data_IF_598449972639
#
_entry.id   IF_598449972639
#
_cell.length_a   1.000
_cell.length_b   1.000
_cell.length_c   1.000
_cell.angle_alpha   90.00
_cell.angle_beta   90.00
_cell.angle_gamma   90.00
#
_symmetry.space_group_name_H-M   'P 1'
#
loop_
_entity.id
_entity.type
_entity.pdbx_description
1 polymer ?
#
# COMPACT_ATOMS: atom_id res chain seq x y z
N UNK A 1 12.07 -29.69 -2.72
CA UNK A 1 12.97 -29.02 -3.07
C UNK A 1 12.27 -27.17 -3.08
N UNK A 2 12.79 -27.16 -2.71
CA UNK A 2 12.30 -25.29 -3.04
C UNK A 2 13.38 -24.98 -4.42
N UNK A 3 12.30 -24.34 -5.59
CA UNK A 3 12.50 -23.91 -6.59
C UNK A 3 12.32 -22.22 -6.83
N UNK A 4 12.65 -21.90 -7.44
CA UNK A 4 12.44 -20.33 -7.64
C UNK A 4 10.98 -19.76 -7.38
N UNK A 5 10.11 -20.64 -8.32
CA UNK A 5 8.80 -20.82 -8.09
C UNK A 5 8.38 -20.73 -6.90
N UNK A 6 8.83 -21.02 -5.99
CA UNK A 6 8.31 -21.43 -4.24
C UNK A 6 8.71 -20.21 -3.51
N UNK A 7 9.13 -19.12 -4.52
CA UNK A 7 10.04 -17.74 -3.61
C UNK A 7 8.78 -16.90 -3.36
N UNK A 8 7.87 -17.16 -4.23
CA UNK A 8 6.60 -16.62 -3.21
C UNK A 8 5.88 -16.62 -2.15
N UNK A 9 6.18 -17.81 -1.59
CA UNK A 9 5.81 -18.20 -0.14
C UNK A 9 6.24 -17.19 0.88
N UNK A 10 7.27 -17.35 1.15
CA UNK A 10 8.40 -16.58 2.16
C UNK A 10 7.99 -14.98 1.65
N UNK A 11 7.97 -14.49 0.71
CA UNK A 11 7.47 -13.28 0.10
C UNK A 11 6.41 -12.84 0.90
N UNK A 12 5.34 -13.54 0.29
CA UNK A 12 4.18 -13.69 0.73
C UNK A 12 4.14 -13.21 2.60
N UNK A 13 4.77 -14.02 3.48
CA UNK A 13 4.58 -14.34 4.91
C UNK A 13 5.29 -13.37 5.47
N UNK A 14 6.57 -12.80 4.97
CA UNK A 14 7.16 -11.40 5.03
C UNK A 14 6.37 -10.04 4.76
N UNK A 15 5.84 -10.18 3.95
CA UNK A 15 4.87 -9.09 3.26
C UNK A 15 3.61 -9.12 4.03
N UNK A 16 3.13 -9.75 4.59
CA UNK A 16 1.53 -10.03 5.23
C UNK A 16 2.39 -9.74 6.70
N UNK A 17 3.28 -9.82 7.48
CA UNK A 17 4.01 -9.68 8.47
C UNK A 17 4.11 -7.83 8.67
N UNK A 18 5.10 -7.28 7.64
CA UNK A 18 5.06 -5.88 7.70
C UNK A 18 3.84 -4.85 7.14
N UNK A 19 2.35 -5.88 6.28
CA UNK A 19 1.53 -5.05 6.44
C UNK A 19 0.72 -4.88 8.28
N UNK A 20 0.89 -6.14 8.38
CA UNK A 20 0.07 -5.61 10.03
C UNK A 20 0.92 -5.03 10.85
N UNK A 21 2.49 -4.96 10.63
CA UNK A 21 2.96 -4.49 11.50
C UNK A 21 2.65 -2.67 11.24
N UNK A 22 2.71 -2.69 9.61
CA UNK A 22 2.62 -1.00 9.37
C UNK A 22 1.17 -0.83 9.65
N UNK A 23 0.05 -1.21 9.52
CA UNK A 23 -1.54 -0.89 10.23
C UNK A 23 -1.29 -0.94 11.61
N UNK A 24 -0.47 -2.02 12.75
CA UNK A 24 -0.40 -0.81 13.64
C UNK A 24 0.74 0.05 14.39
N UNK A 25 1.47 0.66 13.39
CA UNK A 25 2.33 1.78 13.61
C UNK A 25 1.57 2.96 12.98
N UNK A 26 0.81 2.73 12.16
CA UNK A 26 0.22 3.72 11.64
C UNK A 26 -0.80 4.46 12.43
N UNK A 27 -1.42 3.74 13.60
CA UNK A 27 -2.65 3.53 14.88
C UNK A 27 -2.01 4.41 15.57
N UNK A 28 -0.54 4.30 16.08
CA UNK A 28 0.21 4.94 17.08
C UNK A 28 0.32 6.22 16.51
N UNK A 29 0.40 6.64 15.32
CA UNK A 29 1.11 7.91 14.59
C UNK A 29 0.07 8.80 14.40
N UNK A 30 -1.23 8.14 14.35
CA UNK A 30 -2.66 8.84 14.22
C UNK A 30 -2.96 9.89 15.73
N UNK A 31 -2.47 10.09 16.87
CA UNK A 31 -2.62 10.71 17.97
C UNK A 31 -1.98 12.24 17.70
N UNK A 32 -1.16 12.27 17.21
CA UNK A 32 -0.33 13.89 17.14
C UNK A 32 -0.45 14.31 15.77
N UNK A 33 -0.57 13.35 14.85
CA UNK A 33 -0.77 14.01 13.35
C UNK A 33 -1.89 14.32 12.56
N UNK A 34 -3.36 14.03 13.69
CA UNK A 34 -4.33 13.96 12.36
C UNK A 34 -4.45 12.86 11.08
N UNK A 35 -5.35 12.27 10.95
CA UNK A 35 -6.12 11.62 10.16
C UNK A 35 -4.97 11.64 8.37
N UNK A 36 -5.27 12.96 8.20
CA UNK A 36 -5.01 13.09 6.67
C UNK A 36 -3.91 13.20 6.76
N UNK A 37 -2.76 13.57 8.11
CA UNK A 37 -1.39 13.64 7.68
C UNK A 37 -0.79 12.13 7.86
N UNK A 38 -1.52 11.50 8.45
CA UNK A 38 -0.92 9.95 8.64
C UNK A 38 -1.02 9.11 6.98
N UNK A 39 -1.99 9.80 6.60
CA UNK A 39 -2.22 8.92 5.07
C UNK A 39 -0.98 9.29 4.17
N UNK A 40 -0.81 10.57 4.50
CA UNK A 40 0.23 11.61 3.32
C UNK A 40 1.57 11.30 3.60
N UNK A 41 2.26 10.76 4.75
CA UNK A 41 3.42 10.32 5.23
C UNK A 41 4.01 9.12 4.49
N UNK A 42 3.14 8.57 4.74
CA UNK A 42 3.20 6.74 3.75
C UNK A 42 3.82 7.37 2.50
N UNK A 43 3.14 8.12 1.62
CA UNK A 43 3.90 8.68 0.39
C UNK A 43 4.76 9.35 0.44
N UNK A 44 4.74 10.38 1.29
CA UNK A 44 5.62 11.13 0.89
C UNK A 44 6.94 10.30 1.10
N UNK A 45 7.27 9.65 2.39
CA UNK A 45 8.34 9.06 2.67
C UNK A 45 8.74 7.49 1.97
N UNK A 46 7.76 7.03 1.41
CA UNK A 46 7.44 5.95 0.30
C UNK A 46 8.20 6.34 -0.73
N UNK A 47 7.86 7.37 -1.35
CA UNK A 47 8.77 8.01 -2.74
C UNK A 47 9.73 8.02 -3.16
N UNK A 48 10.82 8.59 -2.52
CA UNK A 48 12.33 7.94 -2.00
C UNK A 48 13.06 7.21 -2.49
N UNK A 49 11.99 5.90 -1.55
CA UNK A 49 12.48 4.48 -1.74
C UNK A 49 12.03 3.88 -2.69
N UNK A 50 10.57 4.35 -3.23
CA UNK A 50 10.11 4.15 -4.91
C UNK A 50 11.38 4.29 -6.01
N UNK A 51 11.80 5.48 -6.01
CA UNK A 51 12.64 6.14 -6.82
C UNK A 51 14.34 5.60 -6.78
N UNK A 52 14.68 4.85 -5.72
CA UNK A 52 15.86 4.46 -5.28
C UNK A 52 15.75 3.22 -6.09
N UNK A 53 14.72 2.42 -5.61
CA UNK A 53 14.20 0.92 -6.00
C UNK A 53 14.16 0.55 -7.17
N UNK A 54 13.29 1.64 -7.79
CA UNK A 54 13.12 1.71 -9.81
C UNK A 54 14.51 1.75 -10.21
N UNK A 55 15.45 2.85 -9.77
CA UNK A 55 16.71 3.21 -10.40
C UNK A 55 17.83 2.10 -10.22
N UNK A 56 17.49 1.23 -9.25
CA UNK A 56 18.23 -0.30 -9.11
C UNK A 56 18.10 -1.04 -10.48
N UNK A 57 16.31 -1.12 -10.03
CA UNK A 57 16.16 -2.27 -10.80
C UNK A 57 16.29 -1.80 -12.49
N UNK A 58 16.12 -0.57 -12.94
CA UNK A 58 17.09 -0.07 -14.15
C UNK A 58 18.32 -0.28 -14.51
N UNK A 59 19.13 -0.11 -13.74
CA UNK A 59 20.47 -0.19 -13.27
C UNK A 59 20.83 -1.67 -13.29
N UNK A 60 20.53 -2.89 -13.37
CA UNK A 60 20.57 -4.03 -12.73
C UNK A 60 20.14 -4.62 -14.04
N UNK A 61 18.64 -4.60 -14.21
CA UNK A 61 18.36 -5.04 -15.91
C UNK A 61 19.03 -4.40 -17.12
N UNK A 62 19.20 -3.39 -16.68
CA UNK A 62 19.37 -2.72 -18.31
C UNK A 62 18.36 -2.57 -19.11
N UNK A 63 17.49 -2.89 -18.78
CA UNK A 63 16.01 -2.52 -19.70
C UNK A 63 15.91 -1.01 -20.28
N UNK A 64 15.54 -0.61 -21.08
CA UNK A 64 14.97 0.62 -21.55
C UNK A 64 14.03 1.34 -21.28
N UNK A 65 13.49 1.50 -20.15
CA UNK A 65 12.39 2.20 -19.80
C UNK A 65 11.63 2.95 -20.78
N UNK A 66 10.45 2.08 -21.61
CA UNK A 66 9.16 2.89 -22.46
C UNK A 66 8.65 3.73 -21.70
N UNK A 67 8.16 5.09 -22.25
CA UNK A 67 7.53 5.72 -21.77
C UNK A 67 5.97 5.62 -21.52
N UNK A 68 4.96 5.43 -20.57
CA UNK A 68 3.51 5.08 -20.29
C UNK A 68 3.07 5.63 -21.62
N UNK A 69 1.96 5.23 -22.33
CA UNK A 69 1.02 5.75 -23.06
C UNK A 69 0.03 6.80 -22.85
N UNK A 70 -0.64 7.33 -23.51
CA UNK A 70 -1.55 8.63 -23.16
C UNK A 70 -2.75 7.51 -21.87
N UNK A 71 -3.05 6.47 -22.99
CA UNK A 71 -3.99 5.95 -21.80
C UNK A 71 -4.12 5.31 -20.34
N UNK A 72 -2.59 5.09 -20.23
CA UNK A 72 -2.33 4.57 -18.52
C UNK A 72 -2.57 5.60 -17.73
N UNK A 73 -2.48 6.94 -17.92
CA UNK A 73 -2.39 8.20 -16.88
C UNK A 73 -3.87 8.12 -16.83
N UNK A 74 -5.44 7.88 -17.07
CA UNK A 74 -6.28 7.84 -16.52
C UNK A 74 -7.06 6.83 -15.45
N UNK A 75 -6.34 5.40 -16.11
CA UNK A 75 -6.47 4.40 -15.23
C UNK A 75 -5.54 4.82 -13.92
N UNK A 76 -4.34 5.16 -13.92
CA UNK A 76 -3.03 5.91 -12.68
C UNK A 76 -3.77 6.51 -11.98
N UNK A 77 -4.37 7.61 -12.41
CA UNK A 77 -5.13 8.34 -11.64
C UNK A 77 -6.37 7.93 -11.04
N UNK A 78 -7.22 7.33 -11.45
CA UNK A 78 -8.33 6.58 -10.94
C UNK A 78 -8.08 5.75 -9.66
N UNK A 79 -6.98 4.88 -10.16
CA UNK A 79 -6.23 4.09 -8.67
C UNK A 79 -5.93 4.44 -8.12
N UNK A 80 -5.27 5.56 -8.12
CA UNK A 80 -4.44 6.26 -7.24
C UNK A 80 -5.61 7.11 -6.17
N UNK A 81 -6.38 7.91 -6.92
CA UNK A 81 -7.46 8.62 -6.12
C UNK A 81 -8.11 7.82 -5.44
N UNK A 82 -8.62 6.29 -5.76
CA UNK A 82 -9.38 5.42 -5.12
C UNK A 82 -8.65 5.23 -4.08
N UNK A 83 -7.66 4.51 -4.27
CA UNK A 83 -6.69 4.31 -2.53
C UNK A 83 -6.88 4.96 -1.76
N UNK A 84 -6.36 6.38 -2.20
CA UNK A 84 -6.37 7.45 -1.07
C UNK A 84 -8.11 7.73 -0.36
N UNK A 85 -8.89 7.65 -1.03
CA UNK A 85 -10.15 7.62 -0.56
C UNK A 85 -10.32 6.72 0.21
N UNK A 86 -10.27 5.30 -0.06
CA UNK A 86 -10.51 4.18 0.71
C UNK A 86 -9.35 3.93 1.75
N UNK A 87 -8.56 4.53 1.57
CA UNK A 87 -7.37 4.65 2.76
C UNK A 87 -7.98 5.40 3.66
N UNK A 88 -8.60 6.48 3.67
CA UNK A 88 -9.15 7.97 4.48
C UNK A 88 -9.95 7.53 5.16
N UNK A 89 -11.63 6.54 4.36
CA UNK A 89 -12.21 6.08 4.95
C UNK A 89 -12.54 4.90 5.82
N UNK A 90 -11.49 3.83 5.65
CA UNK A 90 -10.73 3.10 6.76
C UNK A 90 -10.56 4.10 7.94
N UNK A 91 -9.65 4.94 7.68
CA UNK A 91 -8.95 5.47 9.25
C UNK A 91 -10.47 6.15 9.95
N UNK A 92 -11.16 6.78 8.99
CA UNK A 92 -12.03 7.44 9.77
C UNK A 92 -13.35 6.51 10.63
N UNK A 93 -13.40 5.15 9.35
CA UNK A 93 -14.26 4.21 10.23
C UNK A 93 -13.84 3.08 11.42
N UNK A 94 -11.91 3.06 11.61
CA UNK A 94 -11.19 2.56 12.93
C UNK A 94 -11.30 4.12 13.95
N UNK A 95 -11.46 5.35 13.44
CA UNK A 95 -12.15 6.35 14.86
C UNK A 95 -13.17 6.16 15.56
N UNK A 96 -14.41 5.43 14.50
CA UNK A 96 -15.65 5.97 14.79
C UNK A 96 -15.68 4.59 15.50
N UNK A 97 -15.75 3.75 15.10
CA UNK A 97 -16.55 2.30 15.67
C UNK A 97 -15.70 0.75 16.36
N UNK A 98 -13.92 1.52 16.29
CA UNK A 98 -13.04 0.56 16.64
C UNK A 98 -12.23 -0.74 15.66
N UNK A 99 -10.98 -0.55 15.87
CA UNK A 99 -10.26 -0.78 14.61
C UNK A 99 -10.63 -2.48 14.47
N UNK A 100 -11.08 -3.04 15.54
CA UNK A 100 -11.18 -4.61 15.27
C UNK A 100 -12.39 -5.53 14.56
N UNK A 101 -13.49 -4.73 14.57
CA UNK A 101 -14.54 -4.53 13.74
C UNK A 101 -14.70 -3.14 12.14
N UNK A 102 -14.02 -2.50 12.47
CA UNK A 102 -13.82 -2.36 11.01
C UNK A 102 -12.99 -3.05 10.38
N UNK A 103 -11.95 -3.64 10.48
CA UNK A 103 -10.71 -4.23 9.87
C UNK A 103 -12.19 -5.32 9.74
N UNK A 104 -12.91 -6.28 10.33
CA UNK A 104 -13.77 -7.58 9.87
C UNK A 104 -14.77 -6.97 8.88
N UNK A 105 -15.22 -5.72 8.74
CA UNK A 105 -16.15 -5.37 7.21
C UNK A 105 -15.13 -5.19 6.36
N UNK A 106 -14.37 -4.97 6.42
CA UNK A 106 -13.25 -4.24 4.94
C UNK A 106 -12.59 -6.12 4.83
N UNK A 107 -12.75 -7.14 5.75
CA UNK A 107 -12.19 -8.48 4.77
C UNK A 107 -13.50 -8.99 4.55
N UNK A 108 -14.85 -8.81 4.58
CA UNK A 108 -16.10 -9.37 3.89
C UNK A 108 -16.22 -8.94 2.37
N UNK A 109 -15.68 -7.59 2.27
CA UNK A 109 -15.28 -7.20 0.63
C UNK A 109 -15.06 -8.28 -0.27
N UNK A 110 -14.15 -9.37 0.28
CA UNK A 110 -13.36 -10.50 -0.51
C UNK A 110 -14.67 -11.73 -0.70
N UNK A 111 -15.71 -11.39 0.33
CA UNK A 111 -17.29 -12.21 -0.20
C UNK A 111 -18.28 -11.51 -0.69
N UNK A 112 -18.30 -10.03 -0.99
CA UNK A 112 -19.28 -9.45 -1.61
C UNK A 112 -19.02 -9.22 -2.72
N UNK A 113 -17.72 -9.80 -3.57
CA UNK A 113 -17.17 -9.65 -5.13
C UNK A 113 -17.55 -10.70 -6.06
#
# INVERSE_FOLDING_TARGET
>A
MFTVASLWIPFTVIASLGQVARNAMQRSLTGPLGTWGATNIRFLFGLPFALVFFAVIVLVTGDRVSWPTLAFWPWLLLGALSQIFATGLMLAAMNERSFVVTTAYLKTEAIQT
#
